data_IF_538988072699
#
_entry.id   IF_538988072699
#
_cell.length_a   1.000
_cell.length_b   1.000
_cell.length_c   1.000
_cell.angle_alpha   90.00
_cell.angle_beta   90.00
_cell.angle_gamma   90.00
#
_symmetry.space_group_name_H-M   'P 1'
#
loop_
_entity.id
_entity.type
_entity.pdbx_description
1 polymer ?
#
# COMPACT_ATOMS: atom_id res chain seq x y z
N UNK A 1 1.25 -5.47 -8.09
CA UNK A 1 2.67 -6.20 -8.03
C UNK A 1 3.74 -4.85 -8.05
N UNK A 2 3.50 -4.02 -9.31
CA UNK A 2 4.14 -3.05 -9.53
C UNK A 2 4.35 -2.24 -7.99
N UNK A 3 3.05 -1.78 -7.41
CA UNK A 3 3.53 -1.63 -6.04
C UNK A 3 4.25 -2.10 -4.82
N UNK A 4 4.94 -2.90 -5.20
CA UNK A 4 6.12 -3.64 -3.62
C UNK A 4 7.30 -3.55 -4.50
N UNK A 5 7.25 -3.40 -5.83
CA UNK A 5 8.45 -2.92 -6.11
C UNK A 5 9.35 -1.39 -6.34
N UNK A 6 7.65 -1.14 -6.34
CA UNK A 6 8.00 0.71 -5.92
C UNK A 6 8.38 1.33 -5.03
N UNK A 7 7.59 0.48 -3.99
CA UNK A 7 8.34 0.44 -2.41
C UNK A 7 9.72 0.32 -2.49
N UNK A 8 10.01 -0.62 -2.47
CA UNK A 8 11.56 -0.89 -2.93
C UNK A 8 12.28 -0.26 -3.57
N UNK A 9 11.92 0.60 -4.47
CA UNK A 9 12.68 1.93 -5.31
C UNK A 9 12.67 2.61 -4.37
N UNK A 10 11.82 3.27 -3.95
CA UNK A 10 11.31 4.04 -2.88
C UNK A 10 12.41 4.42 -1.82
N UNK A 11 12.07 2.96 -0.93
CA UNK A 11 13.20 2.72 0.20
C UNK A 11 14.93 3.15 -0.67
N UNK A 12 15.05 2.37 -1.52
CA UNK A 12 16.63 2.31 -2.36
C UNK A 12 16.90 3.96 -2.28
N UNK A 13 16.21 4.94 -2.83
CA UNK A 13 16.22 6.27 -3.36
C UNK A 13 16.83 6.79 -1.62
N UNK A 14 15.55 6.85 -0.58
CA UNK A 14 15.75 7.46 0.37
C UNK A 14 17.11 6.87 1.34
N UNK A 15 17.08 6.14 1.93
CA UNK A 15 18.30 5.04 2.05
C UNK A 15 19.81 5.18 1.71
N UNK A 16 19.76 4.72 0.14
CA UNK A 16 21.07 4.99 -1.11
C UNK A 16 21.32 6.51 -0.95
N UNK A 17 20.46 7.62 -1.02
CA UNK A 17 21.10 9.07 -0.74
C UNK A 17 21.36 9.06 0.49
N UNK A 18 21.14 8.77 1.79
CA UNK A 18 21.70 9.21 2.74
C UNK A 18 22.94 8.22 2.99
N UNK A 19 22.79 7.03 2.60
CA UNK A 19 24.44 6.54 2.72
C UNK A 19 25.64 7.48 1.64
N UNK A 20 25.44 7.41 0.62
CA UNK A 20 25.99 8.54 -0.40
C UNK A 20 26.49 9.89 0.15
N UNK A 21 25.56 10.35 0.75
CA UNK A 21 25.84 11.34 1.39
C UNK A 21 26.54 11.72 2.85
N UNK A 22 27.23 10.42 3.08
CA UNK A 22 28.53 9.72 4.17
C UNK A 22 27.12 9.93 5.83
N UNK A 23 26.07 9.15 5.39
CA UNK A 23 25.16 9.33 6.43
C UNK A 23 25.72 7.78 7.47
N UNK A 24 25.55 7.88 8.71
CA UNK A 24 25.52 6.82 9.21
C UNK A 24 24.27 6.19 9.20
N UNK A 25 24.40 4.48 9.26
CA UNK A 25 23.30 3.72 9.46
C UNK A 25 22.91 3.80 10.90
N UNK A 26 23.82 3.11 11.66
CA UNK A 26 24.41 2.31 13.23
C UNK A 26 23.21 3.81 13.87
N UNK A 27 23.02 4.99 14.10
CA UNK A 27 22.04 5.72 14.68
C UNK A 27 20.92 5.90 14.34
N UNK A 28 20.60 6.11 13.14
CA UNK A 28 19.03 5.65 12.33
C UNK A 28 18.83 4.27 12.88
N UNK A 29 19.24 3.31 12.32
CA UNK A 29 18.56 1.77 13.12
C UNK A 29 18.16 1.87 14.71
N UNK A 30 18.81 2.51 15.07
CA UNK A 30 18.99 2.49 16.83
C UNK A 30 18.01 3.07 17.27
N UNK A 31 17.63 4.50 16.64
CA UNK A 31 16.52 5.45 16.72
C UNK A 31 14.94 5.01 16.10
N UNK A 32 15.19 4.17 14.87
CA UNK A 32 14.26 3.75 14.23
C UNK A 32 12.80 3.42 15.55
N UNK A 33 13.16 2.44 16.50
CA UNK A 33 11.98 1.72 17.32
C UNK A 33 11.08 3.05 17.96
N UNK A 34 12.06 4.05 18.80
CA UNK A 34 11.63 5.44 19.15
C UNK A 34 11.35 6.23 18.28
N UNK A 35 11.48 6.41 16.62
CA UNK A 35 10.92 7.54 16.00
C UNK A 35 9.51 6.67 15.74
N UNK A 36 9.58 5.48 15.41
CA UNK A 36 8.55 4.47 14.65
C UNK A 36 6.91 4.58 15.91
N UNK A 37 7.76 4.59 17.24
CA UNK A 37 6.57 5.03 18.18
C UNK A 37 6.34 6.17 18.19
N UNK A 38 7.12 7.48 18.10
CA UNK A 38 6.88 8.92 18.40
C UNK A 38 5.50 9.27 17.05
N UNK A 39 6.40 9.15 16.11
CA UNK A 39 5.77 9.57 14.60
C UNK A 39 4.66 8.27 13.93
N UNK A 40 4.98 7.31 14.55
CA UNK A 40 4.45 5.85 14.28
C UNK A 40 2.39 6.61 15.31
N UNK A 41 2.98 6.22 15.88
CA UNK A 41 2.18 6.48 17.23
C UNK A 41 0.66 7.59 16.45
N UNK A 42 1.81 8.81 16.92
CA UNK A 42 1.31 9.79 16.28
C UNK A 42 0.42 10.24 15.04
N UNK A 43 0.88 9.74 13.85
CA UNK A 43 0.49 9.44 12.71
C UNK A 43 -1.42 8.24 12.76
N UNK A 44 -1.15 7.20 13.61
CA UNK A 44 -1.98 6.14 13.87
C UNK A 44 -3.15 6.60 14.85
N UNK A 45 -2.95 7.63 15.74
CA UNK A 45 -3.74 8.50 16.70
C UNK A 45 -4.16 9.61 15.85
N UNK A 46 -3.92 10.53 14.85
CA UNK A 46 -4.70 11.22 14.24
C UNK A 46 -5.22 10.74 13.40
N UNK A 47 -4.81 9.73 13.18
CA UNK A 47 -5.85 8.95 11.83
C UNK A 47 -7.01 8.59 12.33
N UNK A 48 -7.39 7.90 13.83
CA UNK A 48 -7.78 7.16 14.10
C UNK A 48 -9.18 8.58 14.91
N UNK A 49 -8.60 9.94 15.28
CA UNK A 49 -9.31 10.62 15.57
C UNK A 49 -10.18 11.49 14.52
N UNK A 50 -9.16 11.37 13.20
CA UNK A 50 -9.70 12.59 12.26
C UNK A 50 -10.91 12.02 11.49
N UNK A 51 -11.36 10.43 11.92
CA UNK A 51 -11.68 9.42 11.09
C UNK A 51 -12.70 8.47 11.79
N UNK A 52 -14.30 8.64 11.58
CA UNK A 52 -14.93 7.46 11.91
C UNK A 52 -14.54 6.53 11.87
N UNK A 53 -15.36 5.14 12.48
CA UNK A 53 -15.03 3.78 13.45
C UNK A 53 -15.03 2.96 12.09
N UNK A 54 -15.65 3.04 11.32
CA UNK A 54 -16.59 2.46 10.31
C UNK A 54 -14.97 2.90 9.12
N UNK A 55 -14.31 4.02 8.54
CA UNK A 55 -13.96 4.27 7.74
C UNK A 55 -12.35 3.90 7.98
N UNK A 56 -12.42 4.01 9.59
CA UNK A 56 -10.76 2.91 9.95
C UNK A 56 -10.95 1.91 9.76
N UNK A 57 -12.03 0.88 9.96
CA UNK A 57 -12.08 -0.53 9.46
C UNK A 57 -11.88 -0.65 7.75
N UNK A 58 -12.75 0.00 7.41
CA UNK A 58 -12.54 0.41 6.00
C UNK A 58 -11.21 0.39 5.69
N UNK A 59 -10.19 1.53 5.50
CA UNK A 59 -9.20 1.60 5.62
C UNK A 59 -7.98 0.16 5.63
N UNK A 60 -8.28 0.08 6.78
CA UNK A 60 -7.91 -1.50 7.26
C UNK A 60 -7.87 -2.54 6.51
N UNK A 61 -8.93 -2.71 6.36
CA UNK A 61 -10.00 -3.93 4.96
C UNK A 61 -8.90 -3.96 3.37
N UNK A 62 -8.85 -2.37 3.06
CA UNK A 62 -8.37 -2.08 1.96
C UNK A 62 -6.61 -1.88 1.89
N UNK A 63 -6.11 -1.74 2.81
CA UNK A 63 -4.19 -2.56 3.20
C UNK A 63 -4.18 -3.65 2.73
N UNK A 64 -5.55 -4.84 2.95
CA UNK A 64 -4.71 -5.95 2.35
C UNK A 64 -5.85 -6.65 1.00
N UNK A 65 -6.22 -5.67 0.06
CA UNK A 65 -6.80 -5.38 -0.69
C UNK A 65 -5.59 -5.30 -1.46
N UNK A 66 -5.10 -3.95 -1.25
CA UNK A 66 -3.32 -3.22 -1.94
C UNK A 66 -2.45 -4.17 -2.28
N UNK A 67 -2.06 -4.89 -1.30
CA UNK A 67 -1.30 -6.11 -0.81
C UNK A 67 -1.81 -7.49 -2.01
N UNK A 68 -3.10 -8.10 -2.23
CA UNK A 68 -3.85 -9.17 -2.80
C UNK A 68 -3.55 -8.23 -4.35
N UNK A 69 -3.48 -7.56 -4.96
CA UNK A 69 -3.67 -6.89 -6.03
C UNK A 69 -4.93 -7.07 -6.46
N UNK A 70 -5.11 -6.31 -8.24
CA UNK A 70 -5.99 -6.61 -8.72
C UNK A 70 -6.89 -7.83 -8.69
N UNK A 71 -8.49 -7.38 -8.08
CA UNK A 71 -9.17 -8.36 -8.30
C UNK A 71 -9.67 -9.25 -9.57
N UNK A 72 -9.35 -8.54 -10.35
CA UNK A 72 -10.09 -8.37 -11.80
C UNK A 72 -8.90 -8.74 -12.58
N UNK A 73 -8.61 -9.70 -13.69
CA UNK A 73 -7.54 -9.43 -14.55
C UNK A 73 -8.29 -9.29 -16.08
N UNK A 74 -7.44 -8.40 -16.77
CA UNK A 74 -7.64 -8.09 -18.53
C UNK A 74 -8.74 -9.29 -19.02
N UNK A 75 -8.65 -10.44 -18.87
CA UNK A 75 -8.80 -12.17 -18.62
C UNK A 75 -10.31 -11.73 -18.64
N UNK A 76 -11.11 -11.72 -17.49
CA UNK A 76 -12.07 -11.78 -16.63
C UNK A 76 -13.20 -10.72 -17.28
N UNK A 77 -12.50 -9.48 -17.43
CA UNK A 77 -13.13 -8.55 -18.28
C UNK A 77 -13.41 -8.98 -19.52
N UNK A 78 -12.63 -9.59 -20.49
CA UNK A 78 -13.06 -9.81 -21.83
C UNK A 78 -14.07 -11.22 -21.41
N UNK A 79 -13.99 -12.02 -20.57
CA UNK A 79 -14.75 -13.12 -20.55
C UNK A 79 -16.20 -12.65 -20.07
N UNK A 80 -16.13 -11.89 -19.23
CA UNK A 80 -17.37 -10.92 -19.31
C UNK A 80 -18.25 -10.19 -20.52
N UNK A 81 -17.34 -9.46 -20.82
CA UNK A 81 -17.92 -9.24 -22.13
C UNK A 81 -18.54 -10.22 -22.96
N UNK A 82 -17.93 -11.36 -23.58
CA UNK A 82 -18.48 -12.64 -24.08
C UNK A 82 -19.64 -13.06 -24.38
N UNK A 83 -19.47 -13.18 -22.33
CA UNK A 83 -20.82 -13.59 -21.95
C UNK A 83 -21.75 -12.71 -22.23
N UNK A 84 -22.13 -11.40 -21.43
CA UNK A 84 -22.80 -10.66 -21.98
C UNK A 84 -23.27 -10.58 -23.16
N UNK A 85 -22.47 -10.28 -24.51
CA UNK A 85 -22.92 -10.60 -25.48
C UNK A 85 -23.39 -11.72 -26.18
N UNK A 86 -23.40 -12.99 -25.65
CA UNK A 86 -23.95 -14.56 -25.47
C UNK A 86 -24.96 -14.22 -25.24
N UNK A 87 -25.54 -13.72 -23.84
CA UNK A 87 -26.61 -13.82 -23.25
C UNK A 87 -27.90 -12.52 -24.12
N UNK A 88 -26.96 -11.75 -24.62
CA UNK A 88 -27.95 -10.17 -25.34
C UNK A 88 -28.37 -10.69 -26.90
N UNK A 89 -27.38 -11.24 -27.29
CA UNK A 89 -27.90 -12.20 -28.85
C UNK A 89 -28.16 -13.62 -29.17
N UNK A 90 -27.74 -14.57 -28.12
CA UNK A 90 -28.70 -15.37 -28.45
C UNK A 90 -29.56 -15.95 -27.55
N UNK A 91 -30.41 -14.94 -26.74
CA UNK A 91 -31.23 -15.12 -26.03
C UNK A 91 -32.62 -14.57 -27.33
#
# INVERSE_FOLDING_TARGET
MVTIGAFGFLLACVFGSYLVSGGAMAPLIEAVPFELWTIGGAAIGTFVMSNSMHDVKHTLASFGKIMKGASFRKTDYVELLSLLYYLVKLA
#
